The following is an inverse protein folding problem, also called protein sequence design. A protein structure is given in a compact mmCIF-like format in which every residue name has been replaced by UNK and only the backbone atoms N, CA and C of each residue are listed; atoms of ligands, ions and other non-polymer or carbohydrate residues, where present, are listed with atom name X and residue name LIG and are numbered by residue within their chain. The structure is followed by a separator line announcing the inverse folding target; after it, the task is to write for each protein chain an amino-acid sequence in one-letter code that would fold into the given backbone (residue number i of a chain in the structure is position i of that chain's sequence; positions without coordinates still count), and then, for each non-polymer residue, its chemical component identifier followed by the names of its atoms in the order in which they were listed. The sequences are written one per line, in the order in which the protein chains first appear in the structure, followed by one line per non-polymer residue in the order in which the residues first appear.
data_IF_252415314476
#
_entry.id   IF_252415314476
#
_cell.length_a   1.000
_cell.length_b   1.000
_cell.length_c   1.000
_cell.angle_alpha   90.00
_cell.angle_beta   90.00
_cell.angle_gamma   90.00
#
_symmetry.space_group_name_H-M   'P 1'
#
loop_
_entity.id
_entity.type
_entity.pdbx_description
1 polymer ?
#
# COMPACT_ATOMS: atom_id res chain seq x y z
N UNK A 1 -23.47 6.06 34.18
CA UNK A 1 -23.59 5.09 32.98
C UNK A 1 -22.84 5.99 31.90
N UNK A 2 -21.91 6.50 32.02
CA UNK A 2 -21.73 7.55 30.93
C UNK A 2 -20.22 6.92 29.97
N UNK A 3 -19.76 6.08 31.27
CA UNK A 3 -18.43 5.28 30.43
C UNK A 3 -18.33 4.08 29.56
N UNK A 4 -19.74 3.62 29.23
CA UNK A 4 -19.81 2.61 28.31
C UNK A 4 -20.00 2.71 27.21
N UNK A 5 -20.53 4.25 26.75
CA UNK A 5 -20.75 4.55 25.39
C UNK A 5 -19.54 4.94 24.14
N UNK A 6 -17.88 5.40 25.64
CA UNK A 6 -16.70 5.65 24.44
C UNK A 6 -16.04 4.04 24.02
N UNK A 7 -16.52 3.29 24.82
CA UNK A 7 -15.71 1.79 24.68
C UNK A 7 -16.44 1.52 23.45
N UNK A 8 -17.58 1.61 22.82
CA UNK A 8 -18.22 0.95 21.53
C UNK A 8 -17.92 1.67 20.18
N UNK A 9 -17.34 2.84 20.36
CA UNK A 9 -16.91 4.15 19.20
C UNK A 9 -15.07 3.40 19.08
N UNK A 10 -14.73 3.26 19.97
CA UNK A 10 -13.37 2.58 19.91
C UNK A 10 -13.22 1.30 19.30
N UNK A 11 -13.90 0.29 19.34
CA UNK A 11 -13.81 -1.25 18.71
C UNK A 11 -14.35 -0.96 17.83
N UNK A 12 -15.58 -0.34 17.21
CA UNK A 12 -15.65 -0.23 15.61
C UNK A 12 -14.61 0.31 14.75
N UNK A 13 -13.50 1.34 15.29
CA UNK A 13 -12.70 1.75 14.84
C UNK A 13 -10.98 0.64 14.17
N UNK A 14 -11.67 0.19 15.23
CA UNK A 14 -10.45 -1.28 15.48
C UNK A 14 -10.79 -2.23 14.24
N UNK A 15 -12.03 -2.59 14.29
CA UNK A 15 -12.82 -3.81 13.18
C UNK A 15 -12.57 -3.53 11.69
N UNK A 16 -12.64 -1.73 11.49
CA UNK A 16 -12.87 -1.26 10.26
C UNK A 16 -11.22 -1.06 9.85
N UNK A 17 -10.29 -1.15 10.64
CA UNK A 17 -8.68 -1.44 10.39
C UNK A 17 -8.09 -2.62 10.24
N UNK A 18 -8.86 -3.88 10.36
CA UNK A 18 -8.24 -5.18 10.07
C UNK A 18 -8.55 -5.93 8.91
N UNK A 19 -10.23 -5.23 8.11
CA UNK A 19 -10.83 -5.41 6.67
C UNK A 19 -10.25 -4.44 5.44
N UNK A 20 -9.29 -3.47 5.78
CA UNK A 20 -8.51 -2.73 4.80
C UNK A 20 -7.08 -3.61 4.56
N UNK A 21 -6.57 -4.83 5.16
CA UNK A 21 -5.63 -5.37 4.73
C UNK A 21 -5.69 -6.36 4.17
N UNK A 22 -7.02 -6.61 3.08
CA UNK A 22 -6.86 -8.01 2.23
C UNK A 22 -6.61 -7.50 0.73
N UNK A 23 -5.70 -7.29 0.46
CA UNK A 23 -4.95 -7.27 -1.02
C UNK A 23 -3.72 -7.88 -0.79
N UNK A 24 -3.67 -8.97 -2.22
CA UNK A 24 -2.20 -10.11 -1.49
C UNK A 24 -1.57 -9.50 -1.68
N UNK A 25 -0.51 -9.39 -0.59
CA UNK A 25 1.16 -9.13 -0.60
C UNK A 25 1.51 -10.36 -1.34
N UNK A 26 1.54 -10.39 -2.33
CA UNK A 26 2.39 -11.15 -3.49
C UNK A 26 3.52 -11.54 -3.17
N UNK A 27 3.94 -12.25 -2.52
CA UNK A 27 5.53 -12.16 -2.01
C UNK A 27 6.55 -12.10 -3.14
N UNK A 28 6.93 -10.75 -2.64
CA UNK A 28 7.87 -10.07 -3.68
C UNK A 28 9.53 -10.86 -3.39
N UNK A 29 9.76 -12.08 -4.06
CA UNK A 29 10.72 -12.69 -3.93
C UNK A 29 11.87 -11.68 -5.03
N UNK A 30 12.78 -11.18 -3.81
CA UNK A 30 13.52 -10.29 -4.00
C UNK A 30 14.63 -10.90 -5.26
N UNK A 31 14.39 -10.73 -6.29
CA UNK A 31 15.82 -11.36 -7.26
C UNK A 31 17.10 -11.14 -6.62
N UNK A 32 17.69 -12.13 -6.30
CA UNK A 32 19.05 -11.77 -6.25
C UNK A 32 19.89 -11.91 -7.69
N UNK A 33 20.28 -10.75 -7.48
CA UNK A 33 21.01 -9.93 -8.39
C UNK A 33 20.95 -8.45 -8.67
N UNK A 34 21.80 -7.42 -8.46
CA UNK A 34 21.52 -5.90 -8.61
C UNK A 34 21.39 -5.70 -10.16
N UNK A 35 19.94 -5.63 -10.49
CA UNK A 35 19.45 -4.78 -11.52
C UNK A 35 18.99 -3.86 -11.20
N UNK A 36 19.36 -2.95 -11.20
CA UNK A 36 18.11 -1.63 -10.96
C UNK A 36 17.16 -1.16 -12.12
N UNK A 37 15.89 -2.31 -11.91
CA UNK A 37 14.93 -2.38 -12.97
C UNK A 37 13.81 -1.74 -11.76
N UNK A 38 13.81 -0.80 -12.19
CA UNK A 38 11.65 -0.22 -11.68
C UNK A 38 11.13 -1.37 -11.69
N UNK A 39 10.65 -1.14 -10.28
CA UNK A 39 10.06 -2.81 -10.07
C UNK A 39 8.71 -1.99 -9.75
N UNK A 40 8.11 -1.99 -10.55
CA UNK A 40 6.10 -1.98 -10.38
C UNK A 40 5.65 -3.07 -9.07
N UNK A 41 5.58 -2.23 -7.98
CA UNK A 41 5.72 -2.93 -6.86
C UNK A 41 3.58 -3.35 -6.70
N UNK A 42 3.01 -2.31 -7.02
CA UNK A 42 1.53 -2.70 -6.69
C UNK A 42 0.79 -1.44 -7.25
N UNK A 43 -0.26 -1.26 -7.30
CA UNK A 43 -1.39 -0.40 -8.38
C UNK A 43 -2.56 0.07 -7.22
N UNK A 44 -3.13 1.21 -6.75
CA UNK A 44 -3.76 1.97 -5.94
C UNK A 44 -4.74 2.95 -6.53
N UNK A 45 -5.51 3.18 -5.81
CA UNK A 45 -6.90 4.22 -6.79
C UNK A 45 -6.40 5.25 -5.76
N UNK A 46 -5.79 5.49 -5.10
CA UNK A 46 -5.43 7.38 -4.29
C UNK A 46 -4.09 6.95 -4.27
N UNK A 47 -3.73 8.42 -4.36
CA UNK A 47 -2.15 9.15 -4.20
C UNK A 47 -1.62 8.44 -2.53
N UNK A 48 -2.77 8.93 -1.45
CA UNK A 48 -2.00 8.31 -0.20
C UNK A 48 -2.15 7.11 0.03
N UNK A 49 -2.45 6.01 -0.69
CA UNK A 49 -2.37 4.19 -0.41
C UNK A 49 -0.96 4.50 -1.01
N UNK A 50 -0.87 4.87 -2.00
CA UNK A 50 0.38 4.87 -2.89
C UNK A 50 1.53 5.18 -1.97
N UNK A 51 1.56 6.34 -1.45
CA UNK A 51 2.96 7.01 -0.67
C UNK A 51 2.63 5.90 0.39
N UNK A 52 1.31 5.88 1.38
CA UNK A 52 1.94 5.34 2.76
C UNK A 52 2.34 3.76 2.45
N UNK A 53 2.38 3.32 1.35
CA UNK A 53 2.81 1.82 1.14
C UNK A 53 4.31 2.12 0.48
N UNK A 54 4.33 2.93 -0.14
CA UNK A 54 6.10 3.16 -0.69
C UNK A 54 6.78 3.52 0.51
N UNK A 55 6.45 4.80 1.39
CA UNK A 55 7.03 4.76 2.79
C UNK A 55 7.13 3.47 3.43
N UNK A 56 6.18 2.90 3.41
CA UNK A 56 6.30 1.40 4.81
C UNK A 56 7.41 0.79 4.08
N UNK A 57 7.73 0.57 2.79
CA UNK A 57 8.70 0.15 2.10
C UNK A 57 10.16 0.18 2.38
N UNK A 58 10.22 1.51 1.88
CA UNK A 58 11.70 2.61 2.49
C UNK A 58 11.86 2.29 3.73
N UNK A 59 10.74 2.94 5.07
CA UNK A 59 10.70 2.56 6.16
C UNK A 59 11.61 1.32 6.90
N UNK A 60 10.55 0.08 6.29
CA UNK A 60 11.32 -1.06 6.30
C UNK A 60 12.11 -1.86 6.04
N UNK A 61 13.29 -0.78 5.27
CA UNK A 61 14.67 -1.16 5.09
C UNK A 61 14.66 -1.80 3.51
N UNK A 62 13.45 -1.79 2.90
CA UNK A 62 12.95 -3.26 1.79
C UNK A 62 13.49 -2.82 0.09
N UNK A 63 13.38 -1.32 0.59
CA UNK A 63 14.07 -0.80 -0.68
C UNK A 63 14.46 0.96 -0.46
N UNK A 64 15.02 1.46 -1.43
CA UNK A 64 15.89 2.60 -0.93
C UNK A 64 15.11 3.47 -0.87
N UNK A 65 14.10 3.86 -2.27
CA UNK A 65 13.26 5.11 -2.52
C UNK A 65 11.55 4.47 -3.24
N UNK A 66 10.81 5.02 -3.75
CA UNK A 66 9.99 4.84 -4.55
C UNK A 66 9.45 5.88 -5.09
N UNK A 67 8.12 6.00 -6.13
CA UNK A 67 7.87 7.07 -6.74
C UNK A 67 6.54 6.43 -7.19
N UNK A 68 5.19 7.01 -7.01
CA UNK A 68 3.93 7.07 -7.38
C UNK A 68 3.44 7.77 -8.97
N UNK A 69 3.30 7.02 -9.73
CA UNK A 69 2.78 7.70 -11.37
C UNK A 69 1.52 7.24 -11.35
N UNK A 70 0.68 8.35 -12.29
CA UNK A 70 -0.78 8.15 -12.20
C UNK A 70 -0.87 8.07 -13.81
N UNK A 71 -1.02 6.41 -14.05
CA UNK A 71 -1.56 5.99 -15.09
C UNK A 71 -2.42 4.78 -15.46
N UNK A 72 -3.25 4.95 -16.45
CA UNK A 72 -4.38 4.52 -16.92
C UNK A 72 -3.64 2.91 -17.29
N UNK A 73 -5.09 2.08 -16.73
CA UNK A 73 -4.55 0.72 -16.80
C UNK A 73 -5.69 0.16 -17.70
N UNK A 74 -5.23 -0.20 -18.98
CA UNK A 74 -5.77 -0.70 -19.91
C UNK A 74 -6.76 -1.82 -19.60
N UNK A 75 -6.42 -2.78 -18.76
CA UNK A 75 -7.50 -4.50 -18.44
C UNK A 75 -8.63 -4.15 -17.82
N UNK A 76 -8.86 -2.63 -16.80
CA UNK A 76 -9.36 -2.33 -15.81
C UNK A 76 -10.43 -1.01 -16.57
N UNK A 77 -9.73 0.03 -17.48
CA UNK A 77 -10.53 0.49 -18.51
C UNK A 77 -10.32 1.87 -17.31
N UNK A 78 -9.45 2.30 -16.66
CA UNK A 78 -9.51 3.38 -15.73
C UNK A 78 -7.87 3.49 -15.24
N UNK A 79 -8.19 4.97 -14.27
CA UNK A 79 -6.61 5.28 -13.59
C UNK A 79 -6.46 5.09 -12.43
N UNK A 80 -4.85 4.75 -12.34
CA UNK A 80 -4.15 3.74 -10.85
C UNK A 80 -3.14 5.03 -10.81
N UNK A 81 -2.73 4.95 -8.96
CA UNK A 81 -1.50 5.37 -8.98
C UNK A 81 -0.94 4.20 -8.71
N UNK A 82 0.49 3.83 -9.85
CA UNK A 82 1.43 2.85 -9.81
C UNK A 82 2.53 3.15 -8.76
N UNK A 83 3.12 2.30 -7.97
CA UNK A 83 4.01 2.42 -6.79
C UNK A 83 5.03 1.41 -7.44
N UNK A 84 6.42 2.52 -8.05
CA UNK A 84 7.55 2.07 -8.38
C UNK A 84 8.15 2.09 -6.93
N UNK A 85 9.72 1.00 -6.85
CA UNK A 85 10.06 1.32 -5.87
C UNK A 85 11.19 0.98 -6.54
N UNK A 86 12.74 1.32 -5.64
CA UNK A 86 14.05 1.41 -6.08
C UNK A 86 14.74 0.77 -5.14
#
# INVERSE_FOLDING_TARGET
MRRVRAAAVIASIALGLVMGAGSPAQAAVAPSGGVSVNYQFGMYYSQWACQYFGNSLVQGGAFHSYSCVYQYYQPDNAYYWFLYVY
#
